data_IF_374160108174
#
_entry.id   IF_374160108174
#
_cell.length_a   1.000
_cell.length_b   1.000
_cell.length_c   1.000
_cell.angle_alpha   90.00
_cell.angle_beta   90.00
_cell.angle_gamma   90.00
#
_symmetry.space_group_name_H-M   'P 1'
#
loop_
_entity.id
_entity.type
_entity.pdbx_description
1 polymer ?
#
# COMPACT_ATOMS: atom_id res chain seq x y z
N UNK A 1 27.66 56.66 22.05
CA UNK A 1 26.43 55.95 22.08
C UNK A 1 27.40 54.52 21.35
N UNK A 2 27.46 53.56 22.13
CA UNK A 2 26.60 52.28 21.41
C UNK A 2 25.95 52.00 20.41
N UNK A 3 26.29 50.53 19.85
CA UNK A 3 27.71 49.25 19.49
C UNK A 3 27.64 48.69 18.46
N UNK A 4 28.54 47.97 18.31
CA UNK A 4 29.12 46.25 17.92
C UNK A 4 27.95 45.92 16.60
N UNK A 5 28.58 44.77 15.80
CA UNK A 5 29.42 43.95 15.62
C UNK A 5 29.63 43.79 14.60
N UNK A 6 31.36 43.40 13.96
CA UNK A 6 31.85 42.32 14.28
C UNK A 6 31.18 41.23 13.00
N UNK A 7 32.34 40.46 12.49
CA UNK A 7 32.24 39.09 11.60
C UNK A 7 31.98 38.50 12.31
N UNK A 8 31.20 37.57 11.60
CA UNK A 8 31.07 35.83 12.31
C UNK A 8 30.84 35.36 10.44
N UNK A 9 32.08 34.62 10.01
CA UNK A 9 32.41 33.58 9.52
C UNK A 9 31.74 32.50 9.89
N UNK A 10 30.85 31.79 8.32
CA UNK A 10 29.89 30.55 9.10
C UNK A 10 31.64 29.54 8.99
N UNK A 11 31.35 28.88 9.89
CA UNK A 11 32.08 27.59 10.17
C UNK A 11 31.77 26.82 8.76
N UNK A 12 32.63 26.79 7.68
CA UNK A 12 32.90 25.55 6.66
C UNK A 12 33.27 24.52 7.37
N UNK A 13 32.21 24.10 7.90
CA UNK A 13 32.08 22.38 7.79
C UNK A 13 32.77 21.80 7.18
N UNK A 14 34.01 21.45 7.12
CA UNK A 14 35.13 20.48 6.30
C UNK A 14 34.29 19.45 6.34
N UNK A 15 33.51 18.87 5.45
CA UNK A 15 32.78 17.69 5.22
C UNK A 15 34.09 16.71 4.97
N UNK A 16 34.34 15.56 6.00
CA UNK A 16 35.09 14.90 5.78
C UNK A 16 34.96 13.88 5.03
N UNK A 17 35.95 14.00 4.01
CA UNK A 17 35.57 13.05 2.54
C UNK A 17 35.55 11.42 3.37
N UNK A 18 34.26 11.28 3.49
CA UNK A 18 33.97 9.40 3.66
C UNK A 18 34.65 8.78 3.37
N UNK A 19 34.72 7.43 4.23
CA UNK A 19 35.88 6.41 4.04
C UNK A 19 35.64 5.58 2.69
N UNK A 20 36.27 4.81 2.38
CA UNK A 20 36.09 3.82 1.07
C UNK A 20 35.05 3.18 1.39
N UNK A 21 34.84 2.57 2.68
CA UNK A 21 33.82 1.82 3.27
C UNK A 21 32.53 2.29 3.28
N UNK A 22 32.32 3.56 4.13
CA UNK A 22 30.79 4.17 4.18
C UNK A 22 30.73 4.55 2.62
N UNK A 23 31.57 4.75 1.87
CA UNK A 23 31.25 5.06 0.16
C UNK A 23 30.51 3.99 -0.26
N UNK A 24 31.55 2.96 0.09
CA UNK A 24 30.78 1.90 -0.74
C UNK A 24 29.09 1.44 -0.10
N UNK A 25 29.53 1.67 1.37
CA UNK A 25 27.62 1.15 2.04
C UNK A 25 26.73 2.61 1.43
N UNK A 26 26.98 3.29 1.24
CA UNK A 26 26.09 4.77 0.98
C UNK A 26 25.77 4.69 -0.57
N UNK A 27 26.48 4.42 -0.95
CA UNK A 27 26.36 4.25 -2.25
C UNK A 27 25.72 3.07 -3.25
N UNK A 28 25.84 1.96 -2.91
CA UNK A 28 25.52 0.52 -2.75
C UNK A 28 24.01 1.06 -1.85
N UNK A 29 23.84 1.55 -0.70
CA UNK A 29 22.17 1.89 -0.31
C UNK A 29 21.59 2.81 -1.13
N UNK A 30 22.23 4.18 -1.73
CA UNK A 30 21.72 4.83 -2.59
C UNK A 30 21.49 4.33 -3.89
N UNK A 31 22.14 3.14 -4.74
CA UNK A 31 22.02 2.53 -5.69
C UNK A 31 20.88 1.75 -5.62
N UNK A 32 20.69 1.34 -4.61
CA UNK A 32 19.47 0.31 -4.02
C UNK A 32 18.09 0.98 -4.26
N UNK A 33 18.14 2.64 -3.70
CA UNK A 33 17.19 3.42 -3.52
C UNK A 33 16.58 4.28 -4.55
N UNK A 34 17.94 3.96 -5.36
CA UNK A 34 17.43 4.25 -6.90
C UNK A 34 16.86 3.71 -7.93
N UNK A 35 17.31 2.30 -8.03
CA UNK A 35 17.27 0.82 -8.56
C UNK A 35 15.85 0.64 -8.76
N UNK A 36 14.87 1.04 -7.65
CA UNK A 36 13.67 0.59 -7.53
C UNK A 36 12.65 1.57 -8.07
N UNK A 37 12.87 2.25 -8.98
CA UNK A 37 11.76 2.89 -10.00
C UNK A 37 11.18 2.03 -10.28
N UNK A 38 10.08 1.34 -10.39
CA UNK A 38 9.34 0.40 -11.21
C UNK A 38 9.98 -0.68 -11.18
N UNK A 39 10.47 -1.26 -10.63
CA UNK A 39 11.33 -2.77 -11.06
C UNK A 39 10.47 -4.15 -10.24
N UNK A 40 9.82 -4.69 -10.96
CA UNK A 40 9.14 -5.76 -10.52
C UNK A 40 10.31 -6.82 -9.74
N UNK A 41 9.74 -7.13 -8.87
CA UNK A 41 10.59 -8.15 -7.70
C UNK A 41 10.12 -9.25 -6.97
N UNK A 42 10.58 -10.23 -6.53
CA UNK A 42 10.18 -11.06 -5.31
C UNK A 42 10.71 -10.73 -3.60
N UNK A 43 9.69 -10.78 -2.86
CA UNK A 43 10.43 -10.61 -1.44
C UNK A 43 10.75 -11.93 -0.88
N UNK A 44 12.02 -11.86 -0.26
CA UNK A 44 12.60 -12.95 0.45
C UNK A 44 12.99 -12.55 1.54
N UNK A 45 12.93 -13.53 2.35
CA UNK A 45 13.36 -13.68 3.67
C UNK A 45 15.07 -13.87 3.78
N UNK A 46 15.82 -13.25 4.47
CA UNK A 46 17.32 -13.73 4.35
C UNK A 46 17.25 -13.79 6.24
N UNK A 47 17.87 -14.96 6.56
CA UNK A 47 18.51 -15.36 8.03
C UNK A 47 19.83 -14.72 8.26
N UNK A 48 20.08 -14.05 8.72
CA UNK A 48 21.35 -13.52 8.99
C UNK A 48 22.34 -14.52 9.91
N UNK A 49 23.63 -14.41 10.11
CA UNK A 49 24.10 -15.49 11.16
C UNK A 49 24.13 -15.08 12.73
N UNK A 50 23.32 -14.33 13.12
CA UNK A 50 23.11 -13.98 14.67
C UNK A 50 21.38 -13.98 14.78
N UNK A 51 20.63 -14.89 13.43
CA UNK A 51 19.28 -15.57 13.82
C UNK A 51 18.28 -14.40 13.50
N UNK A 52 18.80 -13.18 13.06
CA UNK A 52 18.05 -11.87 12.73
C UNK A 52 16.88 -12.03 10.95
N UNK A 53 16.15 -12.24 11.02
CA UNK A 53 15.08 -11.94 10.03
C UNK A 53 15.22 -10.80 9.03
N UNK A 54 15.39 -10.49 8.06
CA UNK A 54 15.38 -9.43 7.53
C UNK A 54 14.33 -9.67 5.63
N UNK A 55 13.58 -9.14 5.76
CA UNK A 55 12.71 -9.08 4.33
C UNK A 55 13.57 -8.22 3.31
N UNK A 56 13.55 -8.99 2.26
CA UNK A 56 14.11 -7.77 1.08
C UNK A 56 13.96 -8.24 -0.20
N UNK A 57 13.09 -7.24 -0.91
CA UNK A 57 12.75 -7.26 -2.09
C UNK A 57 14.24 -7.51 -3.30
N UNK A 58 13.56 -8.58 -4.19
CA UNK A 58 14.87 -9.35 -5.01
C UNK A 58 14.44 -8.69 -6.55
N UNK A 59 15.32 -7.71 -7.10
CA UNK A 59 14.71 -7.73 -8.67
C UNK A 59 14.04 -8.86 -9.36
N UNK A 60 13.24 -8.86 -10.04
CA UNK A 60 13.35 -9.88 -10.79
C UNK A 60 12.35 -9.47 -11.98
N UNK A 61 12.49 -9.32 -13.14
CA UNK A 61 11.89 -9.10 -13.80
C UNK A 61 10.24 -9.71 -14.54
N UNK A 62 10.17 -10.69 -13.97
CA UNK A 62 8.75 -11.20 -13.70
C UNK A 62 8.30 -11.94 -12.65
N UNK A 63 8.77 -10.67 -11.67
CA UNK A 63 8.26 -10.66 -10.07
C UNK A 63 7.19 -10.27 -10.05
N UNK A 64 6.34 -11.12 -9.03
CA UNK A 64 4.53 -10.65 -9.43
C UNK A 64 4.38 -8.76 -8.14
N UNK A 65 5.54 -8.78 -7.61
CA UNK A 65 5.59 -7.18 -6.83
C UNK A 65 6.17 -6.43 -7.50
N UNK A 66 5.46 -5.53 -7.88
CA UNK A 66 6.21 -4.01 -8.37
C UNK A 66 6.03 -2.76 -6.87
N UNK A 67 7.06 -2.43 -6.61
CA UNK A 67 7.36 -1.64 -5.45
C UNK A 67 7.79 -0.37 -6.48
N UNK A 68 7.26 1.21 -5.54
CA UNK A 68 7.63 2.23 -6.16
C UNK A 68 8.51 2.96 -4.99
N UNK A 69 7.52 3.22 -3.92
CA UNK A 69 8.33 3.31 -2.16
C UNK A 69 8.71 2.18 -1.91
N UNK A 70 9.95 2.44 -1.21
CA UNK A 70 10.38 1.56 0.40
C UNK A 70 9.45 1.90 1.40
N UNK A 71 9.42 1.03 2.04
CA UNK A 71 8.85 1.16 3.79
C UNK A 71 9.81 1.92 4.40
N UNK A 72 9.09 3.52 4.89
CA UNK A 72 9.80 4.03 5.83
C UNK A 72 9.48 4.07 7.19
N UNK A 73 10.57 4.31 7.95
CA UNK A 73 10.70 4.05 9.52
C UNK A 73 9.55 5.02 9.91
N UNK A 74 8.80 4.26 10.92
CA UNK A 74 7.36 5.43 11.42
C UNK A 74 6.41 5.71 10.48
N UNK A 75 6.77 5.42 9.46
CA UNK A 75 5.30 5.64 8.78
C UNK A 75 4.82 4.40 8.55
N UNK A 76 3.24 4.78 8.69
CA UNK A 76 2.75 3.68 8.76
C UNK A 76 1.58 3.50 7.03
N UNK A 77 1.25 2.03 6.85
CA UNK A 77 0.40 1.58 5.31
C UNK A 77 -0.72 1.30 5.97
N UNK A 78 -1.63 1.10 4.86
CA UNK A 78 -2.70 -0.18 4.21
C UNK A 78 -2.69 -0.99 3.20
N UNK A 79 -3.29 -2.27 3.65
CA UNK A 79 -2.98 -2.78 2.62
C UNK A 79 -4.68 -3.43 2.06
N UNK A 80 -5.27 -3.31 0.99
CA UNK A 80 -6.12 -3.83 0.66
C UNK A 80 -6.27 -4.87 -0.70
N UNK A 81 -6.79 -5.83 -0.25
CA UNK A 81 -6.22 -7.38 -1.06
C UNK A 81 -7.36 -7.77 -1.67
N UNK A 82 -7.90 -7.90 -2.71
CA UNK A 82 -8.86 -8.90 -3.51
C UNK A 82 -8.44 -9.89 -4.02
N UNK A 83 -8.99 -11.14 -3.35
CA UNK A 83 -8.95 -12.54 -3.36
C UNK A 83 -9.64 -13.24 -4.73
N UNK A 84 -8.84 -14.46 -5.78
CA UNK A 84 -9.35 -14.64 -6.97
C UNK A 84 -10.48 -15.40 -6.25
N UNK A 85 -11.82 -15.55 -6.75
CA UNK A 85 -12.98 -16.91 -6.21
C UNK A 85 -12.95 -18.16 -6.93
N UNK A 86 -11.58 -18.87 -7.42
CA UNK A 86 -10.96 -19.92 -7.77
C UNK A 86 -12.05 -20.74 -8.92
N UNK A 87 -12.46 -20.45 -9.73
CA UNK A 87 -13.17 -20.99 -10.65
C UNK A 87 -12.13 -22.16 -10.68
N UNK A 88 -12.52 -23.65 -10.57
CA UNK A 88 -12.31 -24.53 -11.15
C UNK A 88 -13.48 -24.70 -12.34
N UNK A 89 -12.62 -23.98 -13.54
CA UNK A 89 -13.43 -25.01 -15.24
C UNK A 89 -12.73 -26.40 -14.97
N UNK A 90 -13.43 -27.35 -14.93
CA UNK A 90 -13.44 -28.70 -15.37
C UNK A 90 -13.06 -28.71 -16.83
N UNK A 91 -11.70 -29.49 -17.04
CA UNK A 91 -11.17 -29.38 -18.02
C UNK A 91 -10.23 -28.37 -18.44
N UNK A 92 -9.77 -27.24 -17.69
CA UNK A 92 -8.84 -26.35 -18.06
C UNK A 92 -7.19 -26.93 -17.60
N UNK A 93 -6.73 -26.39 -18.86
CA UNK A 93 -4.99 -26.88 -18.84
C UNK A 93 -4.30 -26.19 -17.17
N UNK A 94 -3.49 -27.14 -16.45
CA UNK A 94 -3.12 -26.68 -15.08
C UNK A 94 -2.53 -25.26 -15.26
N UNK A 95 -2.43 -24.55 -15.94
CA UNK A 95 -1.33 -23.47 -16.12
C UNK A 95 -3.10 -22.16 -15.79
N UNK A 96 -4.12 -22.74 -16.19
CA UNK A 96 -5.25 -21.80 -16.11
C UNK A 96 -6.31 -21.77 -14.86
N UNK A 97 -5.74 -22.47 -13.61
CA UNK A 97 -6.81 -22.92 -13.14
C UNK A 97 -6.79 -22.35 -11.75
N UNK A 98 -6.19 -20.70 -11.62
CA UNK A 98 -6.42 -19.96 -11.15
C UNK A 98 -6.11 -18.41 -11.58
N UNK A 99 -7.64 -17.90 -11.20
CA UNK A 99 -7.94 -16.63 -11.44
C UNK A 99 -6.51 -15.47 -10.56
N UNK A 100 -6.70 -14.46 -11.11
CA UNK A 100 -5.49 -13.28 -10.14
C UNK A 100 -5.49 -12.82 -8.89
N UNK A 101 -5.15 -13.10 -7.92
CA UNK A 101 -5.49 -11.98 -6.77
C UNK A 101 -4.11 -10.91 -6.34
N UNK A 102 -4.91 -9.90 -6.10
CA UNK A 102 -3.98 -8.92 -6.18
C UNK A 102 -4.39 -7.96 -4.81
N UNK A 103 -3.07 -7.08 -5.04
CA UNK A 103 -3.02 -6.56 -3.32
C UNK A 103 -2.12 -5.41 -3.83
N UNK A 104 -2.98 -4.26 -3.16
CA UNK A 104 -1.92 -2.72 -2.71
C UNK A 104 -1.93 -2.55 -1.65
N UNK A 105 -0.59 -1.70 -1.73
CA UNK A 105 -0.26 -0.83 -0.37
C UNK A 105 -0.20 0.41 -0.59
N UNK A 106 -0.60 0.98 0.28
CA UNK A 106 -1.38 2.57 0.44
C UNK A 106 -0.24 3.07 1.64
N UNK A 107 0.64 4.01 1.31
CA UNK A 107 1.34 4.95 2.42
C UNK A 107 0.17 5.80 3.40
N UNK A 108 -0.17 5.87 4.11
CA UNK A 108 -1.34 6.48 5.09
C UNK A 108 -0.98 7.86 5.69
N UNK A 109 0.27 8.03 5.16
CA UNK A 109 0.25 9.86 5.39
C UNK A 109 0.27 10.69 3.99
N UNK A 110 0.83 9.90 2.89
CA UNK A 110 0.87 10.57 1.70
C UNK A 110 -0.61 10.30 0.77
N UNK A 111 -1.36 9.04 1.36
CA UNK A 111 -2.16 8.27 0.21
C UNK A 111 -1.83 7.83 -0.78
N UNK A 112 -0.26 7.89 -0.96
CA UNK A 112 0.39 6.87 -2.45
C UNK A 112 0.45 5.79 -2.25
N UNK A 113 -0.16 4.80 -3.46
CA UNK A 113 0.20 3.66 -4.32
C UNK A 113 1.68 3.25 -3.55
N UNK A 114 2.71 2.57 -2.93
CA UNK A 114 3.86 2.49 -2.70
C UNK A 114 4.00 1.15 -3.68
N UNK A 115 3.37 -0.06 -3.54
CA UNK A 115 3.32 -1.16 -3.33
C UNK A 115 1.90 -2.31 -4.57
N UNK A 116 2.48 -2.89 -5.28
CA UNK A 116 1.42 -4.07 -5.57
C UNK A 116 2.14 -5.24 -6.06
N UNK A 117 0.74 -6.25 -5.65
CA UNK A 117 1.19 -7.50 -5.74
C UNK A 117 -0.04 -8.02 -7.17
N UNK A 118 0.64 -8.32 -8.24
CA UNK A 118 -0.52 -8.86 -9.02
C UNK A 118 -0.34 -10.33 -9.58
N UNK A 119 -0.71 -11.42 -8.98
CA UNK A 119 -0.38 -12.92 -9.12
C UNK A 119 -1.65 -13.64 -9.47
N UNK A 120 -0.53 -15.13 -10.18
CA UNK A 120 -1.97 -16.70 -9.92
C UNK A 120 -1.48 -17.37 -8.48
N UNK A 121 -1.85 -17.43 -7.41
CA UNK A 121 -1.71 -18.05 -6.58
C UNK A 121 -2.30 -19.00 -5.88
N UNK A 122 -1.97 -20.18 -5.12
CA UNK A 122 -3.01 -20.72 -4.40
C UNK A 122 -3.64 -19.56 -3.36
N UNK A 123 -4.76 -19.55 -2.59
CA UNK A 123 -4.71 -18.94 -1.50
C UNK A 123 -4.12 -18.52 -0.30
N UNK A 124 -2.77 -20.20 0.13
CA UNK A 124 -2.28 -19.89 1.29
C UNK A 124 -1.10 -19.63 0.94
N UNK A 125 -0.38 -19.59 -0.73
CA UNK A 125 0.22 -19.00 -1.17
C UNK A 125 0.31 -17.42 -1.32
N UNK A 126 -0.45 -16.99 -1.73
CA UNK A 126 -1.62 -15.82 -1.38
C UNK A 126 -1.06 -14.98 -0.02
N UNK A 127 -1.60 -15.59 0.83
CA UNK A 127 -1.71 -15.77 2.38
C UNK A 127 -0.53 -15.17 3.13
N UNK A 128 0.57 -15.74 2.68
CA UNK A 128 2.10 -15.96 2.74
C UNK A 128 2.64 -14.73 2.19
N UNK A 129 2.14 -14.28 0.63
CA UNK A 129 3.05 -13.13 0.33
C UNK A 129 2.36 -11.74 0.89
N UNK A 130 1.16 -12.05 1.40
CA UNK A 130 0.42 -10.82 1.84
C UNK A 130 1.42 -10.71 3.08
N UNK A 131 1.43 -11.39 4.17
CA UNK A 131 1.88 -11.53 5.45
C UNK A 131 2.79 -10.94 5.11
N UNK A 132 4.30 -11.34 4.11
CA UNK A 132 5.60 -10.34 4.15
C UNK A 132 5.65 -9.42 3.47
N UNK A 133 4.55 -9.13 2.99
CA UNK A 133 4.21 -7.51 2.22
C UNK A 133 3.91 -6.89 3.51
N UNK A 134 3.28 -7.08 3.75
CA UNK A 134 2.52 -6.39 5.22
C UNK A 134 3.32 -5.96 6.15
N UNK A 135 4.06 -7.21 6.70
CA UNK A 135 5.58 -6.95 8.05
C UNK A 135 6.33 -6.16 7.35
N UNK A 136 6.50 -6.42 5.83
CA UNK A 136 7.67 -5.24 5.29
C UNK A 136 7.64 -3.60 5.36
N UNK A 137 6.35 -3.25 5.37
CA UNK A 137 5.53 -2.49 5.55
C UNK A 137 5.05 -2.22 6.49
N UNK A 138 6.01 -2.31 7.93
CA UNK A 138 5.70 -2.10 9.19
C UNK A 138 4.06 -2.17 9.84
N UNK A 139 3.92 -3.72 9.43
CA UNK A 139 3.39 -4.24 9.88
C UNK A 139 1.76 -3.78 9.47
N UNK A 140 1.52 -3.70 7.98
CA UNK A 140 0.09 -2.58 7.40
C UNK A 140 -1.28 -2.90 7.77
N UNK A 141 -1.84 -2.09 8.05
CA UNK A 141 -3.53 -2.61 8.72
C UNK A 141 -3.78 -3.03 7.33
N UNK A 142 -4.38 -4.52 7.38
CA UNK A 142 -4.40 -4.69 6.07
C UNK A 142 -6.66 -5.67 6.08
N UNK A 143 -6.86 -5.11 4.94
CA UNK A 143 -8.58 -5.80 4.90
C UNK A 143 -8.22 -6.46 3.31
N UNK A 144 -8.36 -7.96 3.93
CA UNK A 144 -8.48 -8.78 2.28
C UNK A 144 -9.87 -8.97 2.36
N UNK A 145 -10.56 -8.84 1.25
CA UNK A 145 -11.78 -9.02 0.69
C UNK A 145 -12.27 -10.65 0.67
N UNK A 146 -13.22 -11.07 1.69
CA UNK A 146 -13.79 -12.25 2.53
C UNK A 146 -15.71 -12.38 1.67
N UNK A 147 -15.83 -12.69 0.51
CA UNK A 147 -17.49 -13.12 0.18
C UNK A 147 -17.63 -14.22 0.80
N UNK A 148 -16.93 -15.44 1.15
CA UNK A 148 -17.38 -16.42 1.91
C UNK A 148 -16.36 -17.96 1.26
N UNK A 149 -15.34 -17.80 0.96
CA UNK A 149 -14.26 -18.93 0.32
C UNK A 149 -13.25 -18.74 0.55
N UNK A 150 -12.27 -18.32 -0.72
CA UNK A 150 -10.76 -18.45 -0.70
C UNK A 150 -10.35 -17.38 0.41
N UNK A 151 -10.92 -15.99 0.06
CA UNK A 151 -10.71 -14.72 1.19
C UNK A 151 -10.52 -14.98 2.80
N UNK A 152 -11.51 -15.90 3.11
CA UNK A 152 -11.32 -16.95 4.45
C UNK A 152 -9.93 -17.65 4.65
N UNK A 153 -9.53 -18.40 3.15
CA UNK A 153 -8.21 -19.08 3.90
C UNK A 153 -7.27 -18.44 3.52
N UNK A 154 -6.88 -17.07 2.96
CA UNK A 154 -6.15 -16.14 2.57
C UNK A 154 -5.55 -15.62 4.19
N UNK A 155 -7.14 -14.97 4.91
CA UNK A 155 -7.08 -14.40 6.62
C UNK A 155 -6.19 -15.85 7.67
N UNK A 156 -6.88 -16.86 7.72
CA UNK A 156 -6.38 -18.18 8.23
C UNK A 156 -4.92 -18.19 8.14
N UNK A 157 -4.27 -18.24 6.42
CA UNK A 157 -3.27 -18.43 6.65
C UNK A 157 -2.32 -17.33 7.04
N UNK A 158 -2.73 -16.38 6.87
CA UNK A 158 -2.16 -15.01 8.06
C UNK A 158 -2.22 -15.21 9.32
N UNK A 159 -3.20 -15.49 9.77
CA UNK A 159 -2.87 -15.44 11.60
C UNK A 159 -2.11 -16.88 11.53
N UNK A 160 -2.36 -18.17 11.03
CA UNK A 160 -1.07 -19.13 11.14
C UNK A 160 0.28 -18.54 11.22
N UNK A 161 0.68 -17.85 10.17
CA UNK A 161 1.69 -17.20 10.10
C UNK A 161 2.27 -16.20 10.27
N UNK A 162 1.16 -15.80 11.89
CA UNK A 162 1.51 -14.67 13.18
C UNK A 162 1.26 -13.45 12.73
N UNK A 163 0.64 -13.10 11.75
CA UNK A 163 0.62 -11.90 10.90
C UNK A 163 -0.23 -11.15 12.57
N UNK A 164 -0.24 -9.94 13.17
CA UNK A 164 -0.90 -9.29 14.04
C UNK A 164 -2.22 -9.30 13.47
N UNK A 165 -3.12 -9.84 14.81
CA UNK A 165 -4.84 -9.83 14.54
C UNK A 165 -5.09 -8.23 14.81
N UNK A 166 -4.89 -7.59 15.32
CA UNK A 166 -5.20 -6.22 15.98
C UNK A 166 -4.83 -5.19 13.85
N UNK A 167 -4.14 -5.78 13.46
CA UNK A 167 -3.46 -5.34 11.96
C UNK A 167 -4.83 -6.09 10.58
N UNK A 168 -5.41 -7.01 11.36
CA UNK A 168 -6.42 -7.29 10.22
C UNK A 168 -7.52 -6.80 10.69
N UNK A 169 -8.10 -6.21 9.09
CA UNK A 169 -9.49 -5.78 9.44
C UNK A 169 -10.29 -6.77 9.93
N UNK A 170 -11.66 -6.22 10.80
CA UNK A 170 -12.95 -6.65 11.09
C UNK A 170 -13.98 -6.28 10.92
N UNK A 171 -14.67 -6.41 10.44
CA UNK A 171 -16.34 -6.13 10.06
C UNK A 171 -16.90 -6.50 11.46
N UNK A 172 -17.27 -5.31 12.29
CA UNK A 172 -17.51 -5.03 13.56
C UNK A 172 -19.19 -5.88 13.35
N UNK A 173 -20.09 -5.58 12.39
CA UNK A 173 -21.33 -5.54 12.22
C UNK A 173 -21.78 -7.31 11.90
N UNK A 174 -20.59 -7.95 11.19
CA UNK A 174 -20.62 -9.20 10.42
C UNK A 174 -20.09 -10.26 11.54
N UNK A 175 -19.19 -9.20 12.61
CA UNK A 175 -18.47 -9.71 13.53
C UNK A 175 -17.52 -11.01 12.65
N UNK A 176 -17.09 -10.61 11.71
CA UNK A 176 -16.17 -11.32 10.56
C UNK A 176 -14.55 -10.45 10.40
N UNK A 177 -13.75 -11.53 10.02
CA UNK A 177 -12.38 -11.10 9.43
C UNK A 177 -12.36 -10.61 8.21
N UNK A 178 -11.85 -9.96 8.01
CA UNK A 178 -11.83 -9.26 6.58
C UNK A 178 -13.14 -8.62 5.81
N UNK A 179 -12.64 -8.14 4.54
CA UNK A 179 -13.97 -6.92 4.47
C UNK A 179 -15.03 -7.87 2.91
N UNK A 180 -15.97 -7.24 3.25
CA UNK A 180 -16.97 -8.22 2.62
C UNK A 180 -17.68 -7.08 1.27
N UNK A 181 -17.11 -7.73 0.50
CA UNK A 181 -17.92 -6.77 -0.83
C UNK A 181 -19.76 -7.72 -0.87
N UNK A 182 -20.38 -6.61 -1.13
CA UNK A 182 -22.21 -6.90 -1.08
C UNK A 182 -22.06 -6.20 -2.54
N UNK A 183 -23.49 -6.39 -3.01
CA UNK A 183 -24.02 -5.42 -3.93
C UNK A 183 -24.52 -4.23 -3.40
N UNK A 184 -24.55 -3.46 -2.46
CA UNK A 184 -25.22 -2.80 -1.95
C UNK A 184 -24.00 -1.57 -1.61
N UNK A 185 -22.80 -2.22 -1.19
CA UNK A 185 -21.30 -1.63 -0.41
C UNK A 185 -20.37 -1.46 -2.19
N UNK A 186 -20.61 -2.28 -2.95
CA UNK A 186 -19.17 -2.33 -3.89
C UNK A 186 -20.11 -0.94 -4.32
N UNK A 187 -21.36 -0.53 -5.06
CA UNK A 187 -21.55 1.00 -5.01
C UNK A 187 -20.99 2.52 -4.81
N UNK A 188 -20.84 2.78 -3.48
CA UNK A 188 -20.45 3.25 -2.22
C UNK A 188 -18.93 3.02 -2.47
N UNK A 189 -18.22 1.62 -2.43
CA UNK A 189 -16.77 1.36 -2.06
C UNK A 189 -15.69 2.29 -3.65
N UNK A 190 -16.47 2.11 -4.98
CA UNK A 190 -16.15 2.72 -5.89
C UNK A 190 -16.21 3.92 -6.57
N UNK A 191 -17.27 4.50 -5.81
CA UNK A 191 -17.41 6.12 -5.28
C UNK A 191 -16.58 6.67 -4.52
N UNK A 192 -16.39 6.12 -3.35
CA UNK A 192 -15.29 6.49 -2.83
C UNK A 192 -13.64 5.93 -3.22
N UNK A 193 -13.28 5.10 -3.52
CA UNK A 193 -12.36 5.55 -4.84
C UNK A 193 -12.90 6.42 -6.19
N UNK A 194 -13.42 6.46 -7.06
CA UNK A 194 -13.19 7.91 -7.14
C UNK A 194 -13.34 9.14 -6.96
N UNK A 195 -13.98 9.45 -5.57
CA UNK A 195 -13.72 10.71 -5.31
C UNK A 195 -12.42 11.29 -4.71
N UNK A 196 -11.65 9.93 -4.09
CA UNK A 196 -10.45 10.28 -3.41
C UNK A 196 -9.35 10.15 -4.67
N UNK A 197 -9.56 9.95 -5.59
CA UNK A 197 -8.54 9.84 -6.97
C UNK A 197 -9.12 11.15 -7.33
N UNK A 198 -10.58 11.80 -7.45
CA UNK A 198 -10.52 13.09 -8.15
C UNK A 198 -9.70 14.36 -7.24
N UNK A 199 -10.38 14.03 -5.65
CA UNK A 199 -9.85 15.17 -4.34
C UNK A 199 -8.13 14.70 -4.51
N UNK A 200 -7.32 14.24 -5.01
CA UNK A 200 -5.56 13.74 -5.07
C UNK A 200 -5.27 13.18 -3.56
N UNK A 201 -6.36 13.03 -3.02
CA UNK A 201 -6.05 11.77 -1.41
C UNK A 201 -5.50 10.51 -1.43
N UNK A 202 -5.93 9.87 -3.15
CA UNK A 202 -5.20 8.66 -3.75
C UNK A 202 -4.32 9.17 -4.72
N UNK A 203 -2.98 8.23 -4.68
CA UNK A 203 -2.19 8.57 -5.87
C UNK A 203 -1.61 6.93 -6.55
N UNK A 204 -2.07 7.18 -7.68
CA UNK A 204 -1.90 5.51 -8.11
C UNK A 204 -0.80 5.99 -8.93
N UNK A 205 0.19 4.96 -8.28
CA UNK A 205 1.56 4.78 -9.70
C UNK A 205 1.50 3.73 -10.55
N UNK A 206 0.98 2.52 -10.39
CA UNK A 206 0.49 1.15 -11.35
C UNK A 206 -0.43 1.49 -12.65
N UNK A 207 0.55 2.04 -13.39
CA UNK A 207 0.09 1.83 -14.92
C UNK A 207 -0.99 0.82 -15.15
N UNK A 208 -1.04 -0.39 -15.02
CA UNK A 208 -1.92 -1.28 -15.03
C UNK A 208 -3.23 -1.17 -14.39
N UNK A 209 -3.01 -0.60 -13.14
CA UNK A 209 -4.46 -0.09 -12.15
C UNK A 209 -5.05 1.24 -13.00
N UNK A 210 -4.08 2.12 -13.46
CA UNK A 210 -4.75 3.49 -14.42
C UNK A 210 -5.59 2.64 -15.29
N UNK A 211 -4.43 1.74 -15.88
CA UNK A 211 -5.53 1.19 -17.61
C UNK A 211 -6.40 0.78 -17.50
N UNK A 212 -6.55 -0.35 -16.45
CA UNK A 212 -7.96 -0.84 -15.95
C UNK A 212 -8.83 0.24 -15.32
N UNK A 213 -8.78 1.06 -14.61
CA UNK A 213 -9.89 2.28 -14.23
C UNK A 213 -10.09 3.26 -15.44
N UNK A 214 -9.45 3.39 -16.90
CA UNK A 214 -9.88 3.79 -17.73
C UNK A 214 -10.65 3.19 -18.52
N UNK A 215 -10.81 1.83 -18.20
CA UNK A 215 -11.54 0.61 -18.51
C UNK A 215 -12.98 0.77 -17.87
N UNK A 216 -13.19 0.91 -16.96
CA UNK A 216 -14.69 1.04 -16.48
C UNK A 216 -15.50 1.87 -17.06
N UNK A 217 -16.73 1.09 -16.77
CA UNK A 217 -17.82 2.10 -17.59
C UNK A 217 -18.91 2.18 -16.62
N UNK A 218 -20.05 3.10 -16.75
CA UNK A 218 -21.24 3.21 -16.08
C UNK A 218 -22.16 2.45 -17.21
N UNK A 219 -22.59 0.95 -16.79
CA UNK A 219 -23.62 0.86 -17.55
C UNK A 219 -25.10 1.54 -17.45
N UNK A 220 -25.85 0.95 -18.17
CA UNK A 220 -27.16 1.74 -18.31
C UNK A 220 -28.35 1.72 -16.86
N UNK A 221 -27.67 0.70 -16.26
CA UNK A 221 -28.35 0.45 -14.81
C UNK A 221 -27.70 1.15 -14.30
N UNK A 222 -26.67 1.73 -14.04
CA UNK A 222 -26.11 2.75 -12.56
C UNK A 222 -24.49 1.43 -12.64
N UNK A 223 -24.74 0.57 -12.34
CA UNK A 223 -23.41 -0.44 -12.13
C UNK A 223 -22.15 0.14 -13.13
N UNK A 224 -21.18 0.64 -12.10
CA UNK A 224 -19.83 0.65 -12.40
C UNK A 224 -18.90 -0.65 -12.41
N UNK A 225 -18.98 -0.80 -13.72
CA UNK A 225 -18.23 -2.22 -13.90
C UNK A 225 -17.19 -2.28 -15.37
N UNK A 226 -16.06 -3.04 -15.14
CA UNK A 226 -15.01 -3.35 -16.74
C UNK A 226 -15.96 -3.24 -18.00
N UNK A 227 -15.50 -2.57 -18.51
CA UNK A 227 -15.99 -3.03 -19.97
C UNK A 227 -15.82 -4.58 -20.13
N UNK A 228 -16.66 -5.15 -21.43
CA UNK A 228 -16.91 -6.69 -21.55
C UNK A 228 -15.43 -7.05 -22.19
N UNK A 229 -15.29 -8.03 -21.03
CA UNK A 229 -13.93 -8.98 -21.36
C UNK A 229 -12.45 -8.53 -20.58
N UNK A 230 -12.97 -7.26 -19.75
CA UNK A 230 -11.85 -6.13 -19.09
C UNK A 230 -11.82 -6.99 -17.67
N UNK A 231 -10.18 -6.72 -17.02
CA UNK A 231 -10.28 -7.25 -15.62
C UNK A 231 -10.85 -6.33 -15.05
N UNK A 232 -11.05 -6.39 -13.92
CA UNK A 232 -10.95 -5.35 -12.61
C UNK A 232 -10.13 -5.38 -11.03
N UNK A 233 -9.76 -6.70 -10.71
CA UNK A 233 -9.28 -7.25 -9.70
C UNK A 233 -8.39 -6.05 -9.03
N UNK A 234 -7.64 -5.30 -10.25
CA UNK A 234 -6.70 -4.25 -9.40
C UNK A 234 -7.18 -3.23 -8.85
N UNK A 235 -8.44 -2.64 -9.62
CA UNK A 235 -9.45 -1.91 -8.93
C UNK A 235 -9.78 -1.92 -7.72
N UNK A 236 -10.58 -2.68 -7.48
CA UNK A 236 -10.99 -4.19 -6.38
C UNK A 236 -9.63 -3.69 -5.40
N UNK A 237 -8.92 -4.45 -5.22
CA UNK A 237 -7.59 -4.06 -4.70
C UNK A 237 -7.40 -2.66 -4.36
N UNK A 238 -6.71 -1.61 -4.98
CA UNK A 238 -7.21 -0.54 -4.86
C UNK A 238 -8.00 -0.33 -4.05
N UNK A 239 -9.34 0.05 -4.49
CA UNK A 239 -10.48 0.40 -3.76
C UNK A 239 -10.78 0.15 -1.60
N UNK A 240 -10.21 -1.36 -2.17
CA UNK A 240 -10.42 -1.92 -0.47
C UNK A 240 -9.23 -1.18 0.35
N UNK A 241 -8.19 -0.88 -0.33
CA UNK A 241 -6.66 -0.02 0.31
C UNK A 241 -7.35 1.16 0.92
N UNK A 242 -8.42 1.62 -0.26
CA UNK A 242 -8.69 3.39 -0.16
C UNK A 242 -9.52 3.47 1.50
N UNK A 243 -10.29 2.06 1.02
CA UNK A 243 -11.45 1.35 2.09
C UNK A 243 -11.20 1.91 3.56
N UNK A 244 -9.83 0.88 3.74
CA UNK A 244 -8.62 0.54 4.63
C UNK A 244 -8.16 2.19 5.28
N UNK A 245 -7.76 3.16 4.49
CA UNK A 245 -7.26 4.19 4.58
C UNK A 245 -8.08 4.83 5.83
N UNK A 246 -9.80 5.09 5.39
CA UNK A 246 -10.95 5.60 6.03
C UNK A 246 -10.95 4.85 7.44
N UNK A 247 -10.77 3.37 7.63
CA UNK A 247 -11.42 2.58 8.69
C UNK A 247 -9.98 2.49 9.49
N UNK A 248 -8.78 2.36 8.92
CA UNK A 248 -7.38 2.11 9.89
C UNK A 248 -7.35 2.74 11.37
N UNK A 249 -7.17 1.63 12.20
CA UNK A 249 -6.87 2.95 13.97
C UNK A 249 -6.51 3.91 13.71
N UNK A 250 -6.70 5.32 14.38
CA UNK A 250 -5.84 6.01 14.88
C UNK A 250 -4.40 5.88 14.72
N UNK A 251 -3.50 6.78 14.01
CA UNK A 251 -1.91 6.84 14.72
C UNK A 251 -1.97 7.34 15.87
N UNK A 252 -1.53 5.98 16.78
CA UNK A 252 -1.09 6.69 17.92
C UNK A 252 0.40 6.95 17.75
N UNK A 253 0.87 8.20 17.81
CA UNK A 253 2.35 8.92 17.75
C UNK A 253 2.40 9.09 19.14
N UNK A 254 3.86 8.45 19.44
CA UNK A 254 3.82 8.29 20.78
C UNK A 254 3.83 10.18 21.37
N UNK A 255 3.52 10.42 22.58
CA UNK A 255 3.09 11.99 22.07
C UNK A 255 4.21 12.91 22.82
N UNK A 256 5.92 12.01 23.02
CA UNK A 256 6.84 12.21 23.41
C UNK A 256 7.70 13.28 22.40
N UNK A 257 7.72 12.81 20.87
CA UNK A 257 8.54 13.39 20.24
C UNK A 257 8.01 14.64 18.97
N UNK A 258 6.78 15.03 18.48
CA UNK A 258 6.81 15.68 17.12
C UNK A 258 5.09 16.40 17.38
N UNK A 259 5.06 17.30 17.89
CA UNK A 259 3.82 18.68 17.69
C UNK A 259 3.98 19.35 16.41
N UNK A 260 4.69 19.11 15.55
CA UNK A 260 5.12 19.75 14.95
C UNK A 260 3.95 19.56 13.18
N UNK A 261 3.88 18.17 12.64
CA UNK A 261 2.74 18.00 11.91
C UNK A 261 1.33 17.93 12.19
N UNK A 262 1.11 17.83 12.98
CA UNK A 262 -0.79 17.87 13.28
C UNK A 262 -0.86 19.35 12.70
N UNK A 263 -0.31 20.63 13.19
CA UNK A 263 -0.64 21.47 13.01
C UNK A 263 -0.68 22.54 11.79
N UNK A 264 0.03 21.37 10.96
CA UNK A 264 -0.20 22.02 9.45
C UNK A 264 -1.21 21.58 8.67
N UNK A 265 -1.97 20.92 8.75
CA UNK A 265 -3.25 20.06 8.12
C UNK A 265 -4.28 20.93 8.46
N UNK A 266 -4.13 21.29 9.43
CA UNK A 266 -5.61 22.56 9.95
C UNK A 266 -5.72 23.87 9.14
N UNK A 267 -4.38 24.25 9.04
CA UNK A 267 -4.01 25.55 8.16
C UNK A 267 -4.33 25.43 6.76
N UNK A 268 -4.30 24.43 6.33
CA UNK A 268 -4.38 23.78 4.90
C UNK A 268 -5.63 24.14 4.55
N UNK A 269 -6.65 23.28 4.94
CA UNK A 269 -8.05 23.28 5.27
C UNK A 269 -8.57 24.22 5.11
N UNK A 270 -8.13 25.25 6.25
CA UNK A 270 -8.24 26.78 6.75
C UNK A 270 -8.13 27.94 5.85
N UNK A 271 -7.15 28.06 5.05
CA UNK A 271 -6.80 28.62 4.12
C UNK A 271 -7.23 28.51 3.04
N UNK A 272 -7.64 27.79 2.40
CA UNK A 272 -8.79 27.10 1.31
C UNK A 272 -9.73 27.73 1.34
N UNK A 273 -10.10 27.65 2.42
CA UNK A 273 -12.20 27.85 2.54
C UNK A 273 -12.30 29.01 2.67
N UNK A 274 -11.09 30.35 2.98
CA UNK A 274 -11.07 31.69 3.05
C UNK A 274 -11.11 32.23 2.09
N UNK A 275 -11.04 31.78 0.80
CA UNK A 275 -10.29 32.12 -0.15
C UNK A 275 -11.65 32.07 -1.31
N UNK A 276 -12.66 31.39 -1.14
CA UNK A 276 -13.98 31.16 -1.67
C UNK A 276 -14.95 32.23 -1.26
N UNK A 277 -14.68 32.59 -0.56
CA UNK A 277 -15.94 33.67 -0.08
C UNK A 277 -15.80 35.20 0.19
N UNK A 278 -14.82 35.66 -0.97
CA UNK A 278 -14.20 36.88 -0.91
C UNK A 278 -14.85 37.02 -2.75
N UNK A 279 -16.11 37.25 -3.43
CA UNK A 279 -16.26 38.19 -4.47
C UNK A 279 -17.60 38.01 -4.62
#
# INVERSE_FOLDING_TARGET
MTPKYSKNSIPLLLERPLSPAETRSSTFQLLSQSILASSQCDLRIFEGLNGQRDIRPIPNQRGLLAVWKRPQKGSQYVIGADVAEGIEIDGAPADDKHDYSTLDVIDRNTGEQVCTFHGRLTPDEFGRQSCLIGRWYNDAFAGVENNGGYGGHVLVTMESEGYPLSQLYRDAQLRKMGWTTTRANRKSLMSNLDMSIRSREVLINSEDTVNELKAFVTKPDGRIEAGSGRKDDRVFSLAIANKMLEVAPPIFSDKHKDSTLHYQRLNIILSGLSGQFRK
#
